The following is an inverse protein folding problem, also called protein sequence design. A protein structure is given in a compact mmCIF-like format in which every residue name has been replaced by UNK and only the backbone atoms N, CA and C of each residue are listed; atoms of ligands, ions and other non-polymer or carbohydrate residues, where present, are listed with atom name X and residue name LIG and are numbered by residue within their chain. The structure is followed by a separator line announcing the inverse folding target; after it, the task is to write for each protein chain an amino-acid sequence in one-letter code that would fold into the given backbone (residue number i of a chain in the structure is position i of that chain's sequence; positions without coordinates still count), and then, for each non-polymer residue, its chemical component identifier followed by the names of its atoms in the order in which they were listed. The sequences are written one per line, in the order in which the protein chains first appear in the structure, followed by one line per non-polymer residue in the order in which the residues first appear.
data_IF_646686941405
#
_entry.id   IF_646686941405
#
_cell.length_a   1.000
_cell.length_b   1.000
_cell.length_c   1.000
_cell.angle_alpha   90.00
_cell.angle_beta   90.00
_cell.angle_gamma   90.00
#
_symmetry.space_group_name_H-M   'P 1'
#
loop_
_entity.id
_entity.type
_entity.pdbx_description
1 polymer ?
#
# COMPACT_ATOMS: atom_id res chain seq x y z
N UNK A 1 -4.69 -18.29 2.33
CA UNK A 1 -4.10 -17.13 2.95
C UNK A 1 -4.92 -16.01 4.10
N UNK A 2 -4.63 -15.77 4.66
CA UNK A 2 -5.75 -15.15 5.89
C UNK A 2 -5.27 -13.54 5.38
N UNK A 3 -6.46 -12.98 5.42
CA UNK A 3 -7.04 -11.69 5.11
C UNK A 3 -6.70 -11.17 6.37
N UNK A 4 -6.81 -9.85 6.82
CA UNK A 4 -7.46 -8.84 8.06
C UNK A 4 -8.40 -9.47 8.60
N UNK A 5 -8.62 -9.97 10.07
CA UNK A 5 -9.57 -10.32 10.53
C UNK A 5 -11.08 -9.10 10.60
N UNK A 6 -11.71 -8.52 10.80
CA UNK A 6 -11.97 -7.22 11.62
C UNK A 6 -12.59 -7.58 13.11
N UNK A 7 -13.14 -6.64 13.82
CA UNK A 7 -13.22 -6.43 14.64
C UNK A 7 -14.80 -7.73 15.02
N UNK A 8 -15.94 -7.87 13.39
CA UNK A 8 -16.57 -9.11 13.69
C UNK A 8 -16.14 -10.50 14.38
N UNK A 9 -15.17 -10.68 13.62
CA UNK A 9 -14.52 -11.58 13.49
C UNK A 9 -14.43 -12.14 11.81
N UNK A 10 -14.50 -11.51 10.77
CA UNK A 10 -15.21 -11.62 9.48
C UNK A 10 -13.95 -11.48 8.66
N UNK A 11 -13.19 -11.97 7.77
CA UNK A 11 -12.36 -11.57 6.92
C UNK A 11 -12.48 -10.04 5.75
N UNK A 12 -11.78 -9.03 5.79
CA UNK A 12 -11.99 -8.07 4.92
C UNK A 12 -11.84 -8.42 3.76
N UNK A 13 -12.39 -7.67 3.15
CA UNK A 13 -12.32 -7.65 1.73
C UNK A 13 -11.18 -7.63 0.98
N UNK A 14 -10.36 -7.18 1.54
CA UNK A 14 -9.08 -6.43 1.11
C UNK A 14 -8.04 -6.52 1.58
N UNK A 15 -7.00 -7.14 0.92
CA UNK A 15 -5.20 -7.59 1.40
C UNK A 15 -5.10 -6.08 2.24
N UNK A 16 -4.43 -6.07 3.73
CA UNK A 16 -3.88 -4.85 3.77
C UNK A 16 -3.04 -4.00 3.48
N UNK A 17 -2.75 -3.13 2.70
CA UNK A 17 -1.26 -2.20 2.62
C UNK A 17 -0.53 -2.05 3.46
N UNK A 18 0.63 -2.05 3.13
CA UNK A 18 1.95 -1.67 4.09
C UNK A 18 1.72 0.15 4.66
N UNK A 19 1.49 0.19 5.63
CA UNK A 19 1.74 1.54 6.09
C UNK A 19 2.78 2.32 6.17
N UNK A 20 4.26 1.82 5.12
CA UNK A 20 5.63 2.42 5.50
C UNK A 20 5.45 3.08 4.27
N UNK A 21 6.02 4.34 4.09
CA UNK A 21 6.06 5.12 3.01
C UNK A 21 3.98 5.68 2.88
N UNK A 22 3.22 5.27 3.24
CA UNK A 22 1.69 5.24 2.75
C UNK A 22 1.47 6.80 2.37
N UNK A 23 1.98 7.86 3.22
CA UNK A 23 2.05 9.35 3.55
C UNK A 23 2.21 9.90 2.03
N UNK A 24 2.94 9.37 1.07
CA UNK A 24 3.57 9.77 -0.09
C UNK A 24 2.47 9.10 -1.09
N UNK A 25 1.51 8.58 -0.97
CA UNK A 25 0.11 8.20 -1.77
C UNK A 25 -0.48 9.48 -1.89
N UNK A 26 -0.25 9.69 -3.30
CA UNK A 26 -1.79 10.79 -3.57
C UNK A 26 -3.33 10.66 -3.13
N UNK A 27 -3.81 9.16 -3.28
CA UNK A 27 -5.06 8.56 -2.84
C UNK A 27 -5.11 7.66 -1.78
N UNK A 28 -5.82 7.27 -0.79
CA UNK A 28 -5.57 6.61 0.32
C UNK A 28 -6.58 5.60 0.28
N UNK A 29 -6.34 4.18 0.38
CA UNK A 29 -6.71 2.81 0.48
C UNK A 29 -6.90 1.86 -1.11
N UNK A 30 -7.32 0.99 -1.48
CA UNK A 30 -7.11 0.38 -2.79
C UNK A 30 -8.25 1.00 -3.45
N UNK A 31 -9.05 1.45 -3.07
CA UNK A 31 -10.49 2.56 -3.77
C UNK A 31 -9.61 3.67 -4.19
N UNK A 32 -9.18 4.13 -3.91
CA UNK A 32 -8.70 5.85 -3.61
C UNK A 32 -9.42 6.81 -3.35
N UNK A 33 -10.39 6.51 -2.55
CA UNK A 33 -11.52 7.27 -2.28
C UNK A 33 -11.12 8.33 -0.75
N UNK A 34 -10.24 7.89 0.11
CA UNK A 34 -10.15 9.24 1.27
C UNK A 34 -8.69 10.52 -0.07
N UNK A 35 -8.52 11.50 0.17
CA UNK A 35 -7.73 12.54 0.08
C UNK A 35 -6.12 12.70 1.17
N UNK A 36 -6.67 12.18 2.20
CA UNK A 36 -5.87 12.27 3.28
C UNK A 36 -5.78 11.54 3.93
N UNK A 37 -4.78 11.42 5.16
CA UNK A 37 -4.19 10.03 6.11
C UNK A 37 -5.39 10.13 7.37
N UNK A 38 -6.04 11.29 7.40
CA UNK A 38 -6.68 11.69 8.31
C UNK A 38 -7.93 11.12 8.35
N UNK A 39 -8.50 11.39 7.24
CA UNK A 39 -10.17 10.77 6.13
C UNK A 39 -9.88 9.36 6.80
N UNK A 40 -8.61 8.78 6.27
CA UNK A 40 -8.77 7.24 6.25
C UNK A 40 -8.40 6.84 7.63
N UNK A 41 -7.80 7.50 8.31
CA UNK A 41 -7.66 6.97 9.53
C UNK A 41 -9.19 6.81 10.49
N UNK A 42 -9.77 8.08 10.36
CA UNK A 42 -11.11 8.16 10.90
C UNK A 42 -12.09 7.54 10.09
N UNK A 43 -11.78 6.93 8.70
CA UNK A 43 -13.07 6.26 8.37
C UNK A 43 -13.15 4.37 8.80
N UNK A 44 -11.72 4.14 9.06
CA UNK A 44 -11.30 3.12 9.69
C UNK A 44 -11.39 2.89 11.21
N UNK A 45 -11.90 3.70 12.21
CA UNK A 45 -11.39 3.91 13.12
C UNK A 45 -13.08 4.24 13.61
N UNK A 46 -14.14 4.32 13.08
CA UNK A 46 -15.12 4.41 12.89
C UNK A 46 -16.33 2.99 12.23
N UNK A 47 -15.35 2.43 11.42
CA UNK A 47 -16.09 1.40 10.54
C UNK A 47 -16.49 0.05 11.98
N UNK A 48 -17.48 -0.36 11.31
CA UNK A 48 -17.90 -1.39 12.07
C UNK A 48 -17.70 -2.80 11.97
N UNK A 49 -16.92 -3.03 10.57
CA UNK A 49 -16.15 -4.36 11.03
C UNK A 49 -15.28 -4.41 10.97
N UNK A 50 -14.42 -2.96 11.14
CA UNK A 50 -12.81 -2.60 11.58
C UNK A 50 -12.64 -2.67 12.83
N UNK A 51 -12.84 -1.78 13.33
CA UNK A 51 -12.66 -1.02 14.82
C UNK A 51 -13.80 -0.97 15.41
N UNK A 52 -15.08 -0.52 14.94
CA UNK A 52 -16.67 0.11 14.98
C UNK A 52 -16.39 1.30 16.94
N UNK A 53 -15.53 1.83 16.60
CA UNK A 53 -15.13 3.14 17.38
C UNK A 53 -16.40 3.64 17.37
N UNK A 54 -16.65 4.93 18.41
CA UNK A 54 -17.39 5.92 18.14
C UNK A 54 -16.06 7.42 18.63
N UNK A 55 -16.27 8.44 18.40
CA UNK A 55 -15.73 9.61 19.14
C UNK A 55 -16.08 9.49 20.36
N UNK A 56 -17.01 9.48 20.89
CA UNK A 56 -17.50 9.68 22.32
C UNK A 56 -16.47 8.37 22.97
N UNK A 57 -16.17 7.44 22.27
CA UNK A 57 -15.76 6.02 23.50
C UNK A 57 -14.18 6.31 23.33
N UNK A 58 -13.76 6.87 21.70
CA UNK A 58 -12.40 6.96 21.69
C UNK A 58 -12.14 7.80 22.56
N UNK A 59 -12.45 9.32 22.96
CA UNK A 59 -12.33 10.29 23.87
C UNK A 59 -12.13 9.80 25.27
N UNK A 60 -13.15 9.64 25.50
CA UNK A 60 -13.45 8.40 26.89
C UNK A 60 -12.37 7.75 27.76
N UNK A 61 -12.25 6.77 26.19
CA UNK A 61 -10.55 5.88 26.43
C UNK A 61 -9.29 6.48 27.08
N UNK A 62 -9.18 7.38 26.03
CA UNK A 62 -7.86 8.06 26.18
C UNK A 62 -8.31 9.13 27.36
N UNK A 63 -9.21 9.07 28.20
CA UNK A 63 -9.39 10.39 29.57
C UNK A 63 -9.34 9.33 30.67
N UNK A 64 -9.54 8.07 30.34
CA UNK A 64 -9.28 7.05 31.71
C UNK A 64 -7.83 6.80 32.04
N UNK A 65 -6.80 6.82 31.02
CA UNK A 65 -5.26 7.10 30.99
C UNK A 65 -4.60 8.70 31.38
N UNK A 66 -4.78 9.38 32.38
CA UNK A 66 -3.62 10.37 32.58
C UNK A 66 -2.52 10.46 32.04
N UNK A 67 -2.04 10.06 31.34
CA UNK A 67 -0.98 10.02 30.32
C UNK A 67 -1.57 10.60 28.91
N UNK A 68 -2.43 10.41 28.41
CA UNK A 68 -2.78 10.79 27.42
C UNK A 68 -3.15 12.37 27.49
N UNK A 69 -4.45 12.88 28.47
CA UNK A 69 -4.43 13.85 28.26
C UNK A 69 -3.19 14.99 28.76
N UNK A 70 -2.37 14.62 29.72
CA UNK A 70 -1.19 15.59 29.43
C UNK A 70 0.00 15.64 28.79
N UNK A 71 -0.32 14.57 27.64
CA UNK A 71 0.89 14.23 26.19
C UNK A 71 -0.14 15.48 25.60
N UNK A 72 -1.09 15.46 25.30
CA UNK A 72 -2.18 16.22 24.29
C UNK A 72 -2.43 17.71 24.82
N UNK A 73 -2.33 18.05 25.87
CA UNK A 73 -2.38 19.46 26.14
C UNK A 73 -0.67 20.11 26.49
N UNK A 74 0.07 18.91 25.99
CA UNK A 74 1.54 19.23 26.09
C UNK A 74 2.00 19.73 24.61
N UNK A 75 1.45 18.99 23.92
CA UNK A 75 1.38 19.11 21.96
C UNK A 75 0.64 19.90 21.32
N UNK A 76 -1.04 20.19 21.94
CA UNK A 76 -1.59 20.74 21.39
C UNK A 76 -2.57 21.77 22.23
N UNK A 77 -2.13 21.91 23.10
CA UNK A 77 -2.67 23.08 24.18
C UNK A 77 -3.96 22.65 25.05
N UNK A 78 -4.44 21.53 24.23
CA UNK A 78 -5.98 20.88 24.93
C UNK A 78 -5.63 19.48 25.16
N UNK A 79 -7.01 19.13 26.00
CA UNK A 79 -6.97 17.98 25.94
C UNK A 79 -7.55 17.04 24.39
N UNK A 80 -7.32 15.48 24.76
CA UNK A 80 -7.74 14.81 23.67
C UNK A 80 -8.85 15.12 22.54
N UNK A 81 -8.68 15.73 21.42
CA UNK A 81 -10.32 15.76 20.80
C UNK A 81 -9.37 14.70 19.30
N UNK A 82 -10.56 15.04 18.39
CA UNK A 82 -11.15 14.21 17.38
C UNK A 82 -10.00 14.81 16.71
N UNK A 83 -9.85 16.20 16.34
CA UNK A 83 -8.80 16.96 15.79
C UNK A 83 -7.22 16.53 16.05
N UNK A 84 -7.09 16.11 17.18
CA UNK A 84 -5.92 16.05 17.82
C UNK A 84 -5.39 14.55 17.46
N UNK A 85 -6.35 13.63 17.62
CA UNK A 85 -6.27 12.36 17.50
C UNK A 85 -5.92 12.01 16.00
N UNK A 86 -6.52 12.66 14.90
CA UNK A 86 -6.72 12.07 13.93
C UNK A 86 -5.06 12.97 13.12
N UNK A 87 -4.41 13.92 13.68
CA UNK A 87 -3.60 14.69 13.48
C UNK A 87 -2.13 13.66 14.24
N UNK A 88 -2.34 13.43 15.52
CA UNK A 88 -1.08 12.69 15.91
C UNK A 88 -1.21 11.30 15.49
N UNK A 89 -1.67 10.42 14.92
CA UNK A 89 -1.94 9.20 14.22
C UNK A 89 -1.16 9.54 12.46
N UNK A 90 -2.13 10.97 11.92
CA UNK A 90 -1.16 11.14 10.73
C UNK A 90 0.51 11.77 10.79
N UNK A 91 0.65 12.35 11.75
CA UNK A 91 1.89 12.43 12.60
C UNK A 91 2.69 11.28 12.43
N UNK A 92 2.47 10.25 13.24
CA UNK A 92 2.94 9.19 13.14
C UNK A 92 3.50 8.29 12.05
N UNK A 93 2.13 8.16 10.94
CA UNK A 93 2.05 7.48 9.97
C UNK A 93 3.35 7.94 8.77
N UNK A 94 3.18 9.70 8.97
CA UNK A 94 4.53 10.06 8.02
C UNK A 94 5.92 9.78 8.63
N UNK A 95 5.80 9.64 10.05
CA UNK A 95 7.32 9.48 10.50
C UNK A 95 7.88 8.06 9.54
N UNK A 96 6.67 6.81 9.51
CA UNK A 96 7.46 5.64 9.01
C UNK A 96 7.70 5.56 7.68
N UNK A 97 8.80 6.61 7.35
CA UNK A 97 9.24 6.57 5.76
C UNK A 97 10.78 5.45 6.02
N UNK A 98 10.67 4.59 5.40
CA UNK A 98 12.03 4.10 4.91
C UNK A 98 12.71 4.47 3.73
N UNK A 99 14.22 4.91 4.29
CA UNK A 99 14.83 5.36 3.07
C UNK A 99 16.23 4.24 3.24
N UNK A 100 16.96 5.05 2.38
CA UNK A 100 18.34 4.33 2.44
C UNK A 100 18.27 2.75 1.54
N UNK A 101 17.04 2.16 1.04
CA UNK A 101 16.74 1.80 -0.18
C UNK A 101 18.13 1.40 -0.77
N UNK A 102 18.19 0.13 -1.20
CA UNK A 102 19.84 -0.13 -2.09
C UNK A 102 19.45 0.30 -3.84
N UNK A 103 18.07 0.45 -4.47
CA UNK A 103 17.94 1.18 -5.30
C UNK A 103 17.79 2.64 -5.00
N UNK A 104 17.51 3.35 -4.35
CA UNK A 104 17.70 4.78 -4.06
C UNK A 104 19.47 5.24 -3.52
N UNK A 105 20.32 4.24 -3.56
CA UNK A 105 21.42 4.61 -3.20
C UNK A 105 22.25 4.14 -4.89
N UNK A 106 21.40 3.71 -5.48
CA UNK A 106 21.84 3.62 -6.87
C UNK A 106 21.20 4.59 -7.37
N UNK A 107 20.33 5.37 -7.37
CA UNK A 107 19.90 6.42 -7.77
C UNK A 107 20.53 7.56 -7.58
N UNK A 108 20.92 7.32 -5.98
CA UNK A 108 22.02 8.51 -5.93
C UNK A 108 23.74 8.10 -6.27
N UNK A 109 23.85 7.32 -7.27
CA UNK A 109 24.72 6.95 -8.07
C UNK A 109 25.89 6.38 -7.38
N UNK A 110 25.70 5.92 -6.27
CA UNK A 110 26.34 4.35 -5.38
C UNK A 110 26.62 3.41 -6.22
N UNK A 111 28.14 3.55 -6.58
CA UNK A 111 28.50 2.32 -7.75
C UNK A 111 28.31 0.83 -6.77
N UNK A 112 27.83 -0.15 -7.39
CA UNK A 112 27.81 -1.75 -6.85
C UNK A 112 26.17 -1.38 -5.50
N UNK A 113 25.48 -0.42 -5.46
CA UNK A 113 24.73 -0.82 -4.22
C UNK A 113 23.58 -1.68 -4.71
N UNK A 114 23.51 -1.99 -5.93
CA UNK A 114 22.85 -3.38 -6.81
C UNK A 114 23.65 -4.22 -7.71
N UNK A 115 23.14 -5.15 -7.75
CA UNK A 115 23.94 -6.14 -8.76
C UNK A 115 23.66 -6.08 -9.94
N UNK A 116 24.53 -6.67 -11.00
CA UNK A 116 24.08 -6.33 -12.58
C UNK A 116 22.98 -7.55 -12.73
N UNK A 117 22.14 -8.76 -11.72
CA UNK A 117 20.91 -8.98 -12.24
C UNK A 117 20.09 -8.28 -11.77
N UNK A 118 20.09 -7.34 -10.80
CA UNK A 118 19.15 -6.59 -10.37
C UNK A 118 19.12 -5.30 -11.06
N UNK A 119 20.15 -5.07 -11.78
CA UNK A 119 20.20 -3.69 -13.04
C UNK A 119 19.31 -3.83 -13.74
N UNK A 120 19.59 -5.63 -14.37
CA UNK A 120 19.01 -5.69 -15.53
C UNK A 120 17.49 -6.13 -15.41
N UNK A 121 16.78 -6.41 -14.36
CA UNK A 121 15.77 -6.35 -13.92
C UNK A 121 14.87 -5.38 -13.42
N UNK A 122 15.93 -4.16 -13.53
CA UNK A 122 15.48 -2.42 -13.57
C UNK A 122 15.22 -2.89 -15.43
N UNK A 123 15.90 -2.70 -15.63
CA UNK A 123 15.69 -2.50 -17.42
C UNK A 123 14.91 -3.13 -18.00
N UNK A 124 14.54 -4.21 -17.48
CA UNK A 124 13.49 -5.21 -18.25
C UNK A 124 11.98 -4.86 -17.21
N UNK A 125 11.83 -4.25 -16.40
CA UNK A 125 10.97 -3.54 -15.52
C UNK A 125 10.11 -2.00 -16.35
N UNK A 126 11.62 -1.31 -17.05
CA UNK A 126 10.91 -0.37 -17.33
C UNK A 126 10.67 -0.57 -19.33
N UNK A 127 11.45 -1.97 -20.07
CA UNK A 127 11.41 -2.23 -21.18
C UNK A 127 9.93 -2.94 -21.23
N UNK A 128 9.21 -3.64 -20.09
CA UNK A 128 7.94 -4.02 -20.52
C UNK A 128 6.88 -3.09 -20.45
N UNK A 129 7.37 -1.83 -19.45
CA UNK A 129 6.28 -0.93 -19.34
C UNK A 129 5.73 -0.89 -18.09
N UNK A 130 5.98 -1.77 -16.96
CA UNK A 130 5.78 -1.40 -15.98
C UNK A 130 5.73 -0.29 -15.13
N UNK A 131 6.84 0.50 -15.44
CA UNK A 131 7.29 2.29 -15.40
C UNK A 131 5.76 3.10 -15.42
N UNK A 132 4.78 2.85 -16.54
CA UNK A 132 3.77 3.53 -16.89
C UNK A 132 2.98 3.55 -15.88
N UNK A 133 2.89 2.80 -15.04
CA UNK A 133 1.91 2.94 -13.97
C UNK A 133 2.97 2.81 -12.32
N UNK A 134 3.66 2.15 -12.28
CA UNK A 134 4.56 1.75 -11.35
C UNK A 134 6.02 3.14 -11.14
N UNK A 135 6.02 4.63 -11.11
CA UNK A 135 6.99 5.60 -11.07
C UNK A 135 6.96 6.32 -10.01
N UNK A 136 7.43 7.53 -9.97
CA UNK A 136 7.69 8.40 -8.91
C UNK A 136 8.39 7.91 -8.03
N UNK A 137 8.14 8.40 -6.63
CA UNK A 137 9.13 8.05 -5.35
C UNK A 137 8.35 6.98 -4.70
N UNK A 138 7.33 6.59 -4.57
CA UNK A 138 6.60 5.34 -4.22
C UNK A 138 6.86 4.51 -5.29
N UNK A 139 6.99 4.29 -6.28
CA UNK A 139 7.44 3.17 -7.32
C UNK A 139 5.53 3.16 -7.80
N UNK A 140 4.90 3.88 -8.13
CA UNK A 140 3.14 3.60 -7.68
C UNK A 140 2.63 4.65 -6.52
N UNK A 141 1.74 4.60 -6.24
CA UNK A 141 0.76 5.35 -5.42
C UNK A 141 0.67 6.44 -6.07
N UNK A 142 0.90 7.18 -7.06
CA UNK A 142 0.82 8.72 -7.45
C UNK A 142 -0.71 8.55 -8.69
N UNK A 143 -1.25 7.40 -8.48
CA UNK A 143 -2.46 7.19 -9.98
C UNK A 143 -3.33 6.20 -9.88
N UNK A 144 -4.25 6.28 -10.07
CA UNK A 144 -5.52 5.04 -10.33
C UNK A 144 -5.57 4.35 -11.49
N UNK A 145 -5.52 3.17 -11.94
CA UNK A 145 -5.75 2.78 -12.90
C UNK A 145 -6.64 1.35 -13.29
N UNK A 146 -7.09 0.87 -14.12
CA UNK A 146 -8.48 -0.25 -14.28
C UNK A 146 -7.27 -1.85 -14.19
N UNK A 147 -7.67 -2.88 -13.17
CA UNK A 147 -7.33 -3.78 -13.17
C UNK A 147 -8.17 -4.89 -13.33
N UNK A 148 -8.14 -5.98 -14.03
CA UNK A 148 -7.19 -5.95 -15.33
C UNK A 148 -7.66 -4.61 -16.56
N UNK A 149 -6.46 -4.65 -16.83
CA UNK A 149 -7.05 -3.94 -18.36
C UNK A 149 -6.53 -4.82 -18.86
N UNK A 150 -5.94 -5.95 -19.43
CA UNK A 150 -6.21 -7.13 -20.77
C UNK A 150 -6.94 -8.34 -19.69
N UNK A 151 -8.51 -8.51 -20.59
CA UNK A 151 -8.90 -10.30 -19.94
C UNK A 151 -7.89 -11.23 -20.33
N UNK A 152 -7.45 -12.56 -20.21
CA UNK A 152 -6.93 -13.21 -21.50
C UNK A 152 -8.56 -13.46 -21.86
N UNK A 153 -8.27 -13.78 -23.18
CA UNK A 153 -9.52 -13.93 -24.34
C UNK A 153 -10.42 -14.54 -24.24
N UNK A 154 -11.78 -14.04 -23.93
CA UNK A 154 -12.53 -14.20 -25.14
C UNK A 154 -13.53 -15.49 -25.47
N UNK A 155 -13.26 -16.64 -24.57
CA UNK A 155 -14.21 -17.86 -25.03
C UNK A 155 -15.59 -18.34 -23.89
N UNK A 156 -15.10 -17.34 -22.53
CA UNK A 156 -16.17 -17.93 -21.41
C UNK A 156 -16.27 -16.89 -20.47
N UNK A 157 -16.84 -16.06 -20.29
CA UNK A 157 -17.35 -15.45 -18.96
C UNK A 157 -18.27 -14.08 -19.39
N UNK A 158 -19.68 -14.12 -18.87
CA UNK A 158 -20.19 -13.32 -19.10
C UNK A 158 -20.23 -11.68 -18.67
N UNK A 159 -21.64 -10.92 -19.24
CA UNK A 159 -21.31 -9.37 -18.92
C UNK A 159 -19.98 -9.05 -17.53
N UNK A 160 -19.41 -7.97 -17.35
CA UNK A 160 -18.75 -7.08 -16.59
C UNK A 160 -18.94 -7.73 -15.02
N UNK A 161 -20.55 -8.17 -14.77
CA UNK A 161 -20.81 -8.72 -13.51
C UNK A 161 -20.50 -9.92 -13.37
N UNK A 162 -20.64 -10.35 -14.36
CA UNK A 162 -19.98 -12.32 -14.03
C UNK A 162 -18.78 -12.28 -13.42
N UNK A 163 -18.20 -11.47 -13.74
CA UNK A 163 -16.64 -11.89 -13.23
C UNK A 163 -15.89 -11.17 -12.49
N UNK A 164 -16.55 -10.58 -11.62
CA UNK A 164 -16.52 -9.35 -10.35
C UNK A 164 -17.04 -10.77 -9.35
N UNK A 165 -15.69 -11.73 -8.54
CA UNK A 165 -16.18 -12.60 -7.75
C UNK A 165 -16.70 -11.34 -6.52
N UNK A 166 -16.52 -10.29 -6.37
CA UNK A 166 -17.07 -9.39 -4.99
C UNK A 166 -17.14 -8.19 -5.45
N UNK A 167 -17.96 -7.13 -4.98
CA UNK A 167 -17.97 -6.09 -4.83
C UNK A 167 -16.46 -5.02 -4.68
N UNK A 168 -15.55 -6.00 -3.99
CA UNK A 168 -13.93 -5.40 -3.78
C UNK A 168 -13.43 -5.23 -5.06
N UNK A 169 -13.68 -6.45 -6.14
CA UNK A 169 -13.51 -6.59 -7.19
C UNK A 169 -13.50 -5.39 -8.24
N UNK A 170 -14.87 -4.66 -8.10
CA UNK A 170 -15.73 -3.88 -8.95
C UNK A 170 -14.45 -2.32 -8.16
N UNK A 171 -13.78 -2.56 -6.98
CA UNK A 171 -12.96 -1.32 -7.16
C UNK A 171 -13.72 0.19 -6.59
N UNK A 172 -13.34 1.22 -7.26
CA UNK A 172 -13.73 2.14 -7.30
C UNK A 172 -15.69 2.80 -7.51
N UNK A 173 -15.63 1.76 -8.10
CA UNK A 173 -17.42 1.55 -8.82
C UNK A 173 -18.10 1.80 -7.72
N UNK A 174 -17.61 0.82 -6.48
CA UNK A 174 -18.55 0.46 -5.58
C UNK A 174 -18.41 2.07 -4.32
N UNK A 175 -17.90 2.62 -4.61
CA UNK A 175 -17.85 4.16 -4.23
C UNK A 175 -18.73 5.06 -4.80
N UNK A 176 -18.38 5.62 -6.11
CA UNK A 176 -19.02 6.18 -6.89
C UNK A 176 -19.47 5.91 -7.36
N UNK A 177 -20.33 4.57 -8.30
CA UNK A 177 -21.44 3.76 -8.78
C UNK A 177 -21.21 4.34 -10.54
N UNK A 178 -20.17 4.57 -10.80
CA UNK A 178 -19.44 5.56 -12.27
C UNK A 178 -19.06 4.08 -12.91
N UNK A 179 -19.82 3.97 -14.34
CA UNK A 179 -19.53 2.94 -15.04
C UNK A 179 -17.84 2.91 -15.27
N UNK A 180 -17.39 3.69 -15.56
CA UNK A 180 -15.98 4.03 -15.68
C UNK A 180 -15.29 3.82 -14.81
N UNK A 181 -15.10 3.78 -13.62
CA UNK A 181 -14.97 3.54 -12.23
C UNK A 181 -14.50 1.75 -11.55
N UNK A 182 -15.51 1.05 -13.13
CA UNK A 182 -15.42 -0.18 -13.08
C UNK A 182 -14.01 -0.95 -12.83
N UNK A 183 -13.63 -1.75 -11.62
CA UNK A 183 -12.33 -2.27 -11.26
C UNK A 183 -11.27 -1.05 -11.39
N UNK A 184 -11.34 0.33 -10.99
CA UNK A 184 -10.26 0.92 -10.93
C UNK A 184 -9.83 0.69 -9.71
N UNK A 185 -8.77 0.90 -9.37
CA UNK A 185 -7.57 0.54 -8.39
C UNK A 185 -6.63 1.92 -7.99
N UNK A 186 -6.24 2.04 -7.08
CA UNK A 186 -4.58 2.69 -7.17
C UNK A 186 -4.10 1.77 -7.17
N UNK A 187 -2.81 2.42 -7.83
CA UNK A 187 -1.73 1.63 -8.04
C UNK A 187 -1.14 1.78 -7.03
N UNK A 188 -0.44 0.56 -6.54
CA UNK A 188 0.28 0.51 -5.32
C UNK A 188 1.65 0.58 -5.14
N UNK A 189 2.02 1.20 -3.95
CA UNK A 189 3.70 1.50 -4.03
C UNK A 189 4.63 -0.29 -4.32
N UNK A 190 5.33 -0.10 -4.89
CA UNK A 190 6.72 -1.03 -4.56
C UNK A 190 7.38 -1.21 -3.60
N UNK A 191 7.22 0.22 -2.87
CA UNK A 191 8.70 -0.16 -1.81
C UNK A 191 8.33 -1.29 -0.81
N UNK A 192 9.54 -1.51 0.09
CA UNK A 192 9.19 -2.54 0.68
C UNK A 192 8.17 -4.40 0.22
N UNK A 193 7.65 -4.34 -1.69
CA UNK A 193 6.64 -5.36 -1.80
C UNK A 193 7.21 -6.38 -1.48
N UNK A 194 8.39 -7.06 -1.40
CA UNK A 194 8.90 -8.42 -1.07
C UNK A 194 8.92 -8.64 0.13
N UNK A 195 8.57 -7.55 1.44
CA UNK A 195 8.08 -8.24 2.76
C UNK A 195 6.37 -8.21 2.77
N UNK A 196 5.80 -7.85 1.51
CA UNK A 196 3.79 -7.95 1.77
C UNK A 196 3.38 -8.73 1.01
N UNK A 197 3.71 -9.69 0.88
CA UNK A 197 3.18 -10.36 0.77
C UNK A 197 2.04 -11.53 1.98
N UNK A 198 0.47 -11.08 0.90
CA UNK A 198 0.47 -11.90 -0.02
C UNK A 198 -0.64 -10.42 -0.96
N UNK A 199 0.17 -10.43 -2.78
CA UNK A 199 -0.18 -9.69 -3.27
C UNK A 199 -1.87 -9.39 -4.11
N UNK A 200 -1.89 -8.21 -4.28
CA UNK A 200 -2.95 -7.22 -5.04
C UNK A 200 -3.90 -7.03 -4.13
N UNK A 201 -5.10 -6.42 -4.39
CA UNK A 201 -6.13 -6.11 -3.37
C UNK A 201 -7.17 -7.32 -2.85
N UNK A 202 -7.00 -8.33 -3.44
CA UNK A 202 -7.88 -9.70 -2.76
C UNK A 202 -6.54 -10.85 -2.30
N UNK A 203 -5.76 -10.38 -2.56
CA UNK A 203 -4.16 -11.17 -1.80
C UNK A 203 -4.55 -12.69 -2.51
N UNK A 204 -4.81 -12.49 -3.57
CA UNK A 204 -4.66 -13.97 -4.65
C UNK A 204 -3.31 -14.36 -4.76
N UNK A 205 -2.55 -13.56 -4.77
CA UNK A 205 -1.02 -14.41 -5.38
C UNK A 205 0.22 -14.45 -4.32
N UNK A 206 0.77 -15.45 -4.21
CA UNK A 206 1.14 -15.69 -2.97
C UNK A 206 2.51 -15.32 -3.11
N UNK A 207 2.96 -14.78 -4.26
CA UNK A 207 3.99 -15.07 -4.05
C UNK A 207 4.62 -13.75 -5.52
N UNK A 208 6.10 -12.99 -5.51
CA UNK A 208 6.37 -11.92 -6.23
C UNK A 208 6.04 -12.50 -7.59
N UNK A 209 6.82 -13.47 -7.92
CA UNK A 209 7.08 -13.95 -9.15
C UNK A 209 5.88 -14.38 -10.06
N UNK A 210 4.74 -14.73 -9.17
CA UNK A 210 3.05 -15.08 -9.14
C UNK A 210 2.53 -13.47 -10.03
N UNK A 211 2.59 -12.24 -8.72
CA UNK A 211 2.32 -11.18 -9.43
C UNK A 211 2.71 -10.29 -10.22
N UNK A 212 4.30 -11.07 -10.58
CA UNK A 212 4.73 -10.18 -11.62
C UNK A 212 4.19 -10.76 -13.16
N UNK A 213 4.40 -11.72 -12.72
CA UNK A 213 3.85 -12.74 -14.52
C UNK A 213 2.14 -12.27 -14.69
N UNK A 214 1.55 -12.24 -13.68
CA UNK A 214 -0.07 -11.97 -13.75
C UNK A 214 -0.17 -10.56 -13.87
N UNK A 215 0.53 -9.38 -13.46
CA UNK A 215 0.78 -8.33 -13.89
C UNK A 215 1.22 -8.15 -15.73
N UNK A 216 2.32 -8.70 -16.19
CA UNK A 216 2.77 -8.62 -17.49
C UNK A 216 1.69 -8.91 -18.49
N UNK A 217 0.55 -10.60 -18.06
CA UNK A 217 -0.16 -10.82 -19.08
C UNK A 217 -1.20 -9.79 -18.49
N UNK A 218 -1.98 -9.13 -17.63
CA UNK A 218 -3.40 -8.57 -17.19
C UNK A 218 -3.27 -7.31 -17.61
N UNK A 219 -1.87 -6.50 -17.15
CA UNK A 219 -1.86 -5.28 -17.70
C UNK A 219 -0.93 -4.67 -18.84
N UNK A 220 -0.16 -5.77 -19.42
CA UNK A 220 0.34 -5.24 -20.63
C UNK A 220 0.57 -6.13 -21.53
N UNK A 221 -0.57 -7.24 -21.57
CA UNK A 221 -0.73 -8.48 -22.67
C UNK A 221 0.36 -9.37 -23.19
N UNK A 222 0.98 -9.68 -22.13
CA UNK A 222 2.61 -10.20 -22.43
C UNK A 222 2.57 -11.38 -21.46
N UNK A 223 3.08 -12.54 -21.98
CA UNK A 223 3.21 -13.14 -21.22
C UNK A 223 4.91 -13.22 -21.12
N UNK A 224 5.83 -13.10 -20.34
CA UNK A 224 7.00 -12.62 -19.95
C UNK A 224 8.11 -13.79 -19.49
N UNK A 225 9.62 -14.87 -20.21
CA UNK A 225 10.26 -15.60 -19.55
C UNK A 225 10.26 -15.33 -18.17
N UNK A 226 10.46 -17.25 -17.41
CA UNK A 226 10.77 -16.85 -15.97
C UNK A 226 12.25 -16.26 -15.70
N UNK A 227 12.81 -16.23 -16.66
CA UNK A 227 13.92 -15.73 -16.13
C UNK A 227 13.93 -14.31 -16.04
N UNK A 228 13.35 -13.14 -16.68
CA UNK A 228 12.61 -12.40 -17.09
C UNK A 228 11.81 -11.53 -15.42
N UNK A 229 11.09 -12.81 -15.23
CA UNK A 229 9.98 -12.39 -13.83
C UNK A 229 11.32 -12.37 -12.49
N UNK A 230 12.09 -13.30 -12.90
CA UNK A 230 12.81 -13.75 -11.84
C UNK A 230 13.95 -12.46 -11.60
N UNK A 231 14.28 -11.88 -12.45
CA UNK A 231 15.31 -10.72 -12.58
C UNK A 231 14.75 -9.63 -12.48
N UNK A 232 13.41 -9.44 -12.58
CA UNK A 232 12.41 -7.93 -12.25
C UNK A 232 11.99 -8.07 -10.68
N UNK A 233 11.62 -9.74 -10.26
CA UNK A 233 12.04 -9.54 -8.79
C UNK A 233 13.37 -9.02 -7.56
N UNK A 234 14.17 -9.99 -8.06
CA UNK A 234 15.64 -9.13 -7.95
C UNK A 234 16.07 -7.82 -7.92
N UNK A 235 14.96 -6.95 -8.92
CA UNK A 235 15.00 -5.46 -8.63
C UNK A 235 13.89 -5.27 -7.59
N UNK A 236 12.86 -5.80 -7.85
CA UNK A 236 11.75 -5.15 -6.59
C UNK A 236 12.47 -5.87 -5.20
N UNK A 237 13.12 -6.34 -4.86
CA UNK A 237 13.57 -6.75 -3.86
C UNK A 237 14.69 -5.57 -3.21
N UNK A 238 15.46 -4.80 -4.10
CA UNK A 238 16.30 -3.59 -3.96
C UNK A 238 15.28 -2.36 -3.45
N UNK A 239 14.25 -2.30 -4.09
CA UNK A 239 13.24 -1.42 -3.40
C UNK A 239 12.91 -1.45 -2.22
N UNK A 240 13.47 -2.55 -1.41
CA UNK A 240 12.79 -2.59 0.82
C UNK A 240 14.34 -1.17 1.18
N UNK A 241 13.54 -0.53 1.81
CA UNK A 241 14.09 0.18 2.79
C UNK A 241 14.62 -0.20 4.09
N UNK A 242 15.37 0.68 4.49
CA UNK A 242 15.67 0.30 6.26
C UNK A 242 14.79 1.07 7.11
N UNK A 243 14.03 0.62 8.15
CA UNK A 243 12.93 1.08 9.26
C UNK A 243 13.68 1.81 9.87
N UNK A 244 12.59 2.99 10.16
CA UNK A 244 12.94 3.93 11.17
C UNK A 244 13.37 3.34 11.96
N UNK A 245 12.76 2.01 12.95
CA UNK A 245 13.43 1.75 14.32
C UNK A 245 14.53 0.67 14.24
N UNK A 246 15.35 0.65 13.34
CA UNK A 246 16.31 0.18 12.93
C UNK A 246 17.24 1.18 13.06
N UNK A 247 17.02 2.34 12.24
CA UNK A 247 18.04 3.10 12.15
C UNK A 247 18.30 4.15 13.32
N UNK A 248 17.64 4.47 14.31
CA UNK A 248 18.10 4.29 15.65
C UNK A 248 19.42 3.48 16.12
N UNK A 249 19.27 2.52 15.94
CA UNK A 249 20.39 1.01 16.23
C UNK A 249 21.43 1.26 15.63
N UNK A 250 21.51 2.03 14.11
CA UNK A 250 22.79 2.16 13.50
C UNK A 250 23.52 3.29 13.55
N UNK A 251 22.74 4.31 13.95
CA UNK A 251 23.73 5.38 14.90
C UNK A 251 23.45 5.31 16.12
N UNK A 252 24.74 4.61 16.57
CA UNK A 252 24.81 4.95 18.26
C UNK A 252 24.38 5.92 18.46
N UNK A 253 23.15 6.49 18.97
CA UNK A 253 22.89 7.84 19.48
C UNK A 253 22.92 7.43 21.59
N UNK A 254 23.81 7.49 22.09
CA UNK A 254 24.12 7.41 23.87
C UNK A 254 22.60 7.92 24.85
N UNK A 255 22.06 8.57 24.28
CA UNK A 255 21.15 9.04 25.18
C UNK A 255 20.11 8.98 24.83
N UNK A 256 19.33 7.84 25.74
CA UNK A 256 17.94 7.50 26.01
C UNK A 256 17.81 7.06 27.77
#
# INVERSE_FOLDING_TARGET
MQRAVGANGEDHLFNTPSIFNAWKNYRYNWRGNYATLEEQNEAILLAPNVMGNSWAVIISRLGEDPHYPLSFRRIFGEGPTRQGVLAALGAFQRSLTTADGRFDRYLEGEAGAITPDEEQGYALFKSYGCISCHQGENVGGNLMQRFPLFRPSFTQLGSDEAEAASMADMGRYAVTGRAEDRHVFRVPSLRNVALTAPYFHDGRAATLEAAVADMAARQLRRTIPATDVRLIVKFLETLTGVNPTERGSLRGDPDH
#
